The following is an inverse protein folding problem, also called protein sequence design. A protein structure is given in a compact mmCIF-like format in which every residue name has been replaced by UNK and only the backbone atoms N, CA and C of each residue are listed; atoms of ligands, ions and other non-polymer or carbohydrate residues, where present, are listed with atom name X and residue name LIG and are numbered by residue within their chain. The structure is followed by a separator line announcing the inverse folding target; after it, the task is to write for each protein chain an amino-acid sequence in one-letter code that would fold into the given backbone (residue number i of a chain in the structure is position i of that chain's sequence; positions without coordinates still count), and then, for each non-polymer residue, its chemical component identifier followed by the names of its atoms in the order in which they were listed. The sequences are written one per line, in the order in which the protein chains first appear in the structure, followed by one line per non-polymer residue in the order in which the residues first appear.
data_IF_828137835217
#
_entry.id   IF_828137835217
#
_cell.length_a   1.000
_cell.length_b   1.000
_cell.length_c   1.000
_cell.angle_alpha   90.00
_cell.angle_beta   90.00
_cell.angle_gamma   90.00
#
_symmetry.space_group_name_H-M   'P 1'
#
loop_
_entity.id
_entity.type
_entity.pdbx_description
1 polymer ?
#
# COMPACT_ATOMS: atom_id res chain seq x y z
N UNK A 1 -6.11 -9.92 -9.19
CA UNK A 1 -4.60 -9.48 -8.73
C UNK A 1 -4.98 -7.93 -9.41
N UNK A 2 -3.99 -7.05 -7.77
CA UNK A 2 -4.29 -5.57 -8.57
C UNK A 2 -2.71 -5.28 -9.54
N UNK A 3 -3.26 -4.25 -10.37
CA UNK A 3 -1.88 -3.67 -11.16
C UNK A 3 -1.17 -2.51 -9.97
N UNK A 4 0.14 -3.09 -9.29
CA UNK A 4 0.89 -2.51 -8.31
C UNK A 4 2.00 -1.68 -9.06
N UNK A 5 1.64 -0.58 -9.45
CA UNK A 5 2.83 0.77 -10.45
C UNK A 5 3.97 0.88 -9.07
N UNK A 6 3.86 1.34 -7.97
CA UNK A 6 4.54 1.81 -6.55
C UNK A 6 4.49 1.00 -5.44
N UNK A 7 5.35 0.21 -4.79
CA UNK A 7 5.38 0.15 -3.37
C UNK A 7 5.99 1.32 -2.61
N UNK A 8 5.50 1.78 -1.26
CA UNK A 8 6.54 2.33 0.14
C UNK A 8 6.56 1.66 0.85
N UNK A 9 7.46 0.83 1.41
CA UNK A 9 7.52 0.26 2.82
C UNK A 9 8.23 1.03 4.06
N UNK A 10 7.78 0.97 5.27
CA UNK A 10 8.21 1.27 6.25
C UNK A 10 8.26 0.39 7.37
N UNK A 11 10.04 0.60 7.93
CA UNK A 11 10.37 -0.69 8.80
C UNK A 11 10.59 -0.05 10.25
N UNK A 12 10.22 -0.72 11.31
CA UNK A 12 10.14 -0.48 12.75
C UNK A 12 10.69 -1.01 13.03
N UNK A 13 11.77 -1.10 13.66
CA UNK A 13 12.86 -2.28 14.71
C UNK A 13 13.32 -3.49 13.56
N UNK A 14 13.34 -3.83 12.64
CA UNK A 14 13.74 -4.57 11.67
C UNK A 14 12.06 -4.91 11.15
N UNK A 15 11.19 -4.73 11.59
CA UNK A 15 10.11 -5.55 10.94
C UNK A 15 9.27 -4.37 10.44
N UNK A 16 8.26 -4.84 9.70
CA UNK A 16 7.37 -4.34 8.58
C UNK A 16 6.58 -3.58 9.76
N UNK A 17 6.28 -2.04 10.03
CA UNK A 17 5.12 -1.41 10.33
C UNK A 17 4.39 -1.31 9.57
N UNK A 18 4.31 -0.58 8.23
CA UNK A 18 3.74 0.09 7.37
C UNK A 18 3.66 -0.60 5.78
N UNK A 19 3.11 -0.54 5.20
CA UNK A 19 2.93 -0.82 3.47
C UNK A 19 2.41 -0.23 2.74
N UNK A 20 2.62 0.93 2.05
CA UNK A 20 1.71 2.01 1.04
C UNK A 20 2.13 1.56 -0.53
N UNK A 21 1.11 0.71 -1.19
CA UNK A 21 1.37 0.35 -2.54
C UNK A 21 0.43 1.36 -3.24
N UNK A 22 0.89 2.00 -4.54
CA UNK A 22 0.44 2.47 -5.57
C UNK A 22 -0.37 1.86 -6.88
N UNK A 23 -1.92 1.77 -6.57
CA UNK A 23 -2.56 0.56 -7.56
C UNK A 23 -3.35 1.19 -8.94
N UNK A 24 -3.51 0.63 -9.60
CA UNK A 24 -4.19 0.78 -10.76
C UNK A 24 -5.61 -0.02 -10.61
N UNK A 25 -6.34 0.44 -10.44
CA UNK A 25 -7.79 -0.46 -10.30
C UNK A 25 -8.23 -0.74 -11.35
N UNK A 26 -8.44 0.24 -12.60
CA UNK A 26 -9.21 0.38 -13.52
C UNK A 26 -8.26 1.51 -14.12
N UNK A 27 -8.37 1.42 -15.76
CA UNK A 27 -7.86 2.01 -16.67
C UNK A 27 -8.02 3.98 -16.04
N UNK A 28 -7.01 4.05 -15.71
CA UNK A 28 -6.57 5.33 -15.24
C UNK A 28 -7.55 5.52 -13.54
N UNK A 29 -7.20 4.56 -13.08
CA UNK A 29 -7.92 5.23 -11.76
C UNK A 29 -6.78 4.79 -10.90
N UNK A 30 -6.00 5.35 -10.28
CA UNK A 30 -5.12 4.78 -9.36
C UNK A 30 -4.93 5.75 -8.47
N UNK A 31 -5.14 4.63 -7.41
CA UNK A 31 -4.69 5.42 -5.90
C UNK A 31 -3.91 4.68 -4.63
N UNK A 32 -3.22 5.15 -4.54
CA UNK A 32 -2.76 4.75 -2.60
C UNK A 32 -3.59 4.16 -1.87
N UNK A 33 -3.04 2.72 -1.09
CA UNK A 33 -3.95 1.81 -0.61
C UNK A 33 -3.12 1.86 0.44
N UNK A 34 -3.28 1.63 1.86
CA UNK A 34 -2.37 1.27 3.21
C UNK A 34 -2.74 0.53 3.82
N UNK A 35 -1.77 0.15 4.81
CA UNK A 35 -2.11 -0.96 5.69
C UNK A 35 -0.86 -0.73 6.80
N UNK A 36 -1.09 -1.05 8.18
CA UNK A 36 -0.06 -0.94 9.10
C UNK A 36 -0.13 -1.99 9.71
N UNK A 37 0.45 -2.31 10.50
CA UNK A 37 0.50 -3.25 11.83
C UNK A 37 -0.49 -2.93 12.83
N UNK A 38 -1.09 -1.69 12.99
CA UNK A 38 -2.00 -1.40 14.25
C UNK A 38 -3.64 -1.60 13.32
N UNK A 39 -4.63 -2.28 14.13
CA UNK A 39 -5.52 -2.49 13.61
C UNK A 39 -6.86 -1.39 13.59
N UNK A 40 -7.24 -1.13 12.10
CA UNK A 40 -8.58 -0.15 11.97
C UNK A 40 -9.58 -0.79 11.53
N UNK A 41 -10.68 -0.40 11.97
CA UNK A 41 -12.38 -1.20 11.50
C UNK A 41 -12.49 -0.20 10.36
N UNK A 42 -12.42 -2.14 9.99
CA UNK A 42 -13.30 -2.33 8.34
C UNK A 42 -11.55 -2.15 7.09
N UNK A 43 -10.46 -2.27 7.30
CA UNK A 43 -9.61 -2.44 7.00
C UNK A 43 -8.61 -3.39 7.38
N UNK A 44 -7.78 -4.06 6.35
CA UNK A 44 -6.98 -5.07 6.74
C UNK A 44 -5.56 -4.40 8.11
N UNK A 45 -5.29 -5.04 8.44
CA UNK A 45 -3.75 -4.99 9.23
C UNK A 45 -2.68 -5.83 8.56
N UNK A 46 -1.26 -5.26 8.98
CA UNK A 46 -0.08 -6.16 8.77
C UNK A 46 -0.10 -7.08 9.48
N UNK A 47 0.32 -8.38 9.63
CA UNK A 47 0.73 -9.58 10.94
C UNK A 47 2.01 -9.26 11.44
N UNK A 48 2.31 -9.21 12.63
CA UNK A 48 3.41 -9.61 13.07
C UNK A 48 3.42 -10.51 13.43
N UNK A 49 4.62 -11.55 13.09
CA UNK A 49 5.53 -11.30 12.19
C UNK A 49 4.97 -11.41 10.43
N UNK A 50 5.47 -10.27 9.38
CA UNK A 50 5.15 -10.44 8.01
C UNK A 50 6.08 -10.22 7.49
N UNK A 51 5.56 -11.28 6.86
CA UNK A 51 6.72 -11.30 5.38
C UNK A 51 6.97 -10.47 4.00
N UNK A 52 7.56 -9.83 3.59
CA UNK A 52 7.58 -9.29 2.25
C UNK A 52 7.70 -10.15 1.12
N UNK A 53 6.51 -10.21 0.55
CA UNK A 53 6.36 -11.00 -0.94
C UNK A 53 4.81 -10.42 -1.34
N UNK A 54 4.66 -10.77 -2.30
CA UNK A 54 3.50 -10.54 -3.79
C UNK A 54 2.26 -11.10 -2.94
N UNK A 55 1.85 -11.44 -2.07
CA UNK A 55 0.76 -12.05 -1.52
C UNK A 55 -0.05 -10.67 -0.51
N UNK A 56 1.14 -10.30 0.22
CA UNK A 56 0.89 -9.64 1.28
C UNK A 56 0.75 -7.78 0.48
N UNK A 57 1.64 -7.78 -0.39
CA UNK A 57 1.09 -6.42 -1.32
C UNK A 57 -0.09 -6.23 -2.06
N UNK A 58 -0.22 -7.58 -2.76
CA UNK A 58 -2.22 -7.91 -3.27
C UNK A 58 -2.91 -7.40 -2.38
N UNK A 59 -2.93 -8.37 -0.83
CA UNK A 59 -3.47 -7.77 0.24
C UNK A 59 -3.85 -6.55 0.91
N UNK A 60 -2.59 -5.59 0.59
CA UNK A 60 -2.82 -4.12 0.92
C UNK A 60 -3.49 -3.67 -0.13
N UNK A 61 -3.64 -3.68 -1.51
CA UNK A 61 -4.01 -3.23 -2.35
C UNK A 61 -5.68 -3.60 -2.18
N UNK A 62 -5.83 -4.56 -2.19
CA UNK A 62 -7.26 -4.63 -1.64
C UNK A 62 -7.95 -4.46 -0.41
N UNK A 63 -7.14 -4.96 0.16
CA UNK A 63 -7.90 -4.61 1.53
C UNK A 63 -7.31 -3.80 2.70
N UNK A 64 -6.58 -2.52 2.34
CA UNK A 64 -5.76 -1.62 2.92
C UNK A 64 -6.72 -0.47 2.66
N UNK A 65 -6.78 0.88 3.10
CA UNK A 65 -6.90 1.66 3.47
C UNK A 65 -6.92 3.09 2.45
N UNK A 66 -7.61 3.82 1.83
CA UNK A 66 -7.19 4.41 0.28
C UNK A 66 -6.48 5.86 1.50
N UNK A 67 -6.06 6.68 0.98
CA UNK A 67 -4.42 7.53 1.28
C UNK A 67 -4.20 8.56 0.43
N UNK A 68 -3.83 9.71 0.90
CA UNK A 68 -3.60 10.89 -0.13
C UNK A 68 -2.30 10.37 -0.70
N UNK A 69 -2.10 9.87 -1.99
CA UNK A 69 -0.67 9.65 -2.68
C UNK A 69 0.43 10.42 -2.22
N UNK A 70 0.23 11.80 -2.51
CA UNK A 70 1.36 13.10 -2.21
C UNK A 70 2.43 12.92 -1.37
N UNK A 71 1.50 12.04 -0.30
CA UNK A 71 2.39 11.87 1.22
C UNK A 71 3.45 10.87 1.35
N UNK A 72 3.31 10.07 -0.20
CA UNK A 72 3.81 8.65 0.07
C UNK A 72 4.77 8.55 -0.80
N UNK A 73 4.52 9.21 -2.27
CA UNK A 73 4.92 9.33 -3.35
C UNK A 73 5.29 10.49 -3.76
N UNK A 74 6.68 10.34 -4.43
CA UNK A 74 6.93 11.64 -5.35
C UNK A 74 6.38 11.36 -6.28
N UNK A 75 4.81 12.25 -6.72
CA UNK A 75 4.36 11.95 -8.47
C UNK A 75 5.25 12.93 -9.05
N UNK A 76 5.60 12.78 -10.04
CA UNK A 76 6.21 13.81 -11.12
C UNK A 76 5.00 13.86 -12.36
N UNK A 77 5.07 14.77 -13.01
CA UNK A 77 4.05 15.38 -13.71
C UNK A 77 3.58 14.20 -15.02
N UNK A 78 4.20 13.11 -14.97
CA UNK A 78 4.60 12.04 -16.11
C UNK A 78 3.66 10.79 -14.79
N UNK A 79 3.38 11.06 -13.27
CA UNK A 79 2.93 9.79 -12.78
C UNK A 79 1.38 10.61 -13.28
N UNK A 80 0.21 9.85 -14.15
CA UNK A 80 -1.03 10.34 -14.31
C UNK A 80 -1.74 9.87 -13.26
N UNK A 81 -2.71 10.90 -12.34
CA UNK A 81 -3.74 10.42 -11.11
C UNK A 81 -4.96 10.54 -11.87
#
# INVERSE_FOLDING_TARGET
MYNILKTNIEFKNGKIDTITVLVEISENDIRAIQATTKPRSGYMNIPDPAKLNEELLQEVAGYGMEVNASNYFQLTSNDKL
#
